data_IF_193042592875
#
_entry.id   IF_193042592875
#
_cell.length_a   1.000
_cell.length_b   1.000
_cell.length_c   1.000
_cell.angle_alpha   90.00
_cell.angle_beta   90.00
_cell.angle_gamma   90.00
#
_symmetry.space_group_name_H-M   'P 1'
#
loop_
_entity.id
_entity.type
_entity.pdbx_description
1 polymer ?
#
# COMPACT_ATOMS: atom_id res chain seq x y z
N UNK A 1 7.98 17.20 -25.78
CA UNK A 1 8.97 16.98 -24.97
C UNK A 1 8.12 16.56 -23.72
N UNK A 2 9.23 15.12 -23.10
CA UNK A 2 8.95 14.29 -21.94
C UNK A 2 9.80 14.60 -20.47
N UNK A 3 9.26 15.04 -19.96
CA UNK A 3 9.86 15.60 -18.47
C UNK A 3 10.38 14.12 -17.87
N UNK A 4 9.68 13.34 -17.37
CA UNK A 4 10.13 12.04 -16.47
C UNK A 4 9.11 10.76 -17.07
N UNK A 5 9.38 9.50 -17.12
CA UNK A 5 8.70 8.43 -17.06
C UNK A 5 8.92 7.25 -15.92
N UNK A 6 7.55 6.95 -15.22
CA UNK A 6 8.08 5.90 -14.47
C UNK A 6 7.19 4.47 -15.18
N UNK A 7 7.93 3.22 -14.87
CA UNK A 7 7.42 2.56 -15.29
C UNK A 7 7.37 1.51 -14.41
N UNK A 8 6.05 0.39 -14.26
CA UNK A 8 6.02 -0.41 -13.33
C UNK A 8 5.02 -1.42 -13.92
N UNK A 9 6.39 -2.30 -14.25
CA UNK A 9 6.67 -3.27 -14.76
C UNK A 9 5.68 -4.34 -14.44
N UNK A 10 5.16 -4.66 -12.99
CA UNK A 10 4.46 -5.76 -12.43
C UNK A 10 2.85 -5.06 -12.42
N UNK A 11 2.89 -3.76 -13.13
CA UNK A 11 1.48 -3.15 -13.34
C UNK A 11 1.10 -3.44 -15.07
N UNK A 12 2.25 -3.43 -15.64
CA UNK A 12 1.73 -3.08 -17.33
C UNK A 12 1.74 -1.61 -17.26
N UNK A 13 2.00 -0.52 -16.59
CA UNK A 13 1.32 0.31 -16.44
C UNK A 13 2.80 1.88 -16.77
N UNK A 14 2.73 2.79 -17.51
CA UNK A 14 3.36 3.24 -17.65
C UNK A 14 3.15 5.12 -17.39
N UNK A 15 3.61 5.72 -16.36
CA UNK A 15 3.45 7.44 -16.02
C UNK A 15 3.97 8.05 -16.89
N UNK A 16 3.94 9.21 -17.47
CA UNK A 16 4.40 10.46 -18.66
C UNK A 16 4.20 11.32 -17.86
N UNK A 17 5.02 12.00 -17.15
CA UNK A 17 4.83 13.38 -16.84
C UNK A 17 5.29 14.54 -17.91
N UNK A 18 4.68 15.59 -18.11
CA UNK A 18 5.14 16.37 -19.38
C UNK A 18 4.86 17.84 -18.82
N UNK A 19 5.37 18.93 -19.24
CA UNK A 19 5.03 20.16 -19.49
C UNK A 19 3.52 20.58 -19.68
N UNK A 20 2.96 21.50 -18.82
CA UNK A 20 1.18 21.51 -18.56
C UNK A 20 1.05 21.81 -20.32
N UNK A 21 1.96 22.50 -21.10
CA UNK A 21 1.60 23.30 -22.63
C UNK A 21 1.54 21.92 -23.53
N UNK A 22 2.24 21.11 -23.28
CA UNK A 22 2.16 20.04 -23.95
C UNK A 22 1.00 18.99 -24.08
N UNK A 23 0.15 18.84 -22.93
CA UNK A 23 -0.65 17.84 -22.12
C UNK A 23 -2.12 18.07 -23.17
N UNK A 24 -2.34 18.53 -24.17
CA UNK A 24 -3.65 18.49 -25.13
C UNK A 24 -2.70 17.69 -26.30
N UNK A 25 -1.45 18.32 -26.88
CA UNK A 25 -1.15 17.45 -27.61
C UNK A 25 -0.63 15.59 -27.01
N UNK A 26 -0.28 15.58 -26.37
CA UNK A 26 0.30 14.37 -25.59
C UNK A 26 -1.32 13.51 -25.64
N UNK A 27 -2.19 13.82 -25.05
CA UNK A 27 -3.57 13.10 -24.77
C UNK A 27 -3.71 12.85 -26.68
N UNK A 28 -4.03 14.03 -27.39
CA UNK A 28 -4.85 14.25 -28.35
C UNK A 28 -6.26 14.15 -28.38
N UNK A 29 -6.74 14.11 -29.41
CA UNK A 29 -8.25 14.60 -29.98
C UNK A 29 -9.31 13.60 -29.21
N UNK A 30 -9.67 13.60 -28.19
CA UNK A 30 -10.34 11.87 -27.46
C UNK A 30 -10.03 11.30 -26.95
N UNK A 31 -8.28 11.44 -26.24
CA UNK A 31 -7.51 9.96 -26.29
C UNK A 31 -6.97 9.56 -27.21
N UNK A 32 -6.40 10.11 -28.58
CA UNK A 32 -6.37 9.31 -29.55
C UNK A 32 -4.84 8.28 -29.11
N UNK A 33 -3.98 9.38 -28.98
CA UNK A 33 -2.76 9.40 -28.83
C UNK A 33 -2.13 8.43 -28.10
N UNK A 34 -3.07 8.55 -26.48
CA UNK A 34 -2.45 7.58 -25.33
C UNK A 34 -2.90 6.28 -25.96
N UNK A 35 -4.34 6.30 -26.43
CA UNK A 35 -5.23 4.73 -26.78
C UNK A 35 -3.83 4.24 -27.72
N UNK A 36 -3.17 5.15 -28.88
CA UNK A 36 -2.57 4.52 -29.81
C UNK A 36 -1.02 4.13 -29.11
N UNK A 37 -0.45 4.50 -28.42
CA UNK A 37 0.34 4.61 -27.20
C UNK A 37 0.22 3.32 -26.95
N UNK A 38 -0.56 3.38 -25.82
CA UNK A 38 -1.02 2.14 -24.89
C UNK A 38 -1.31 0.84 -25.66
N UNK A 39 -1.88 0.93 -26.91
CA UNK A 39 -2.25 -0.32 -28.02
C UNK A 39 -0.59 -0.93 -29.01
N UNK A 40 -0.01 0.18 -28.50
CA UNK A 40 1.17 -0.36 -29.40
C UNK A 40 2.09 -1.06 -28.55
N UNK A 41 2.09 -0.77 -27.13
CA UNK A 41 3.28 -0.85 -26.42
C UNK A 41 2.67 -2.24 -25.60
N UNK A 42 1.50 -2.14 -25.78
CA UNK A 42 0.29 -3.02 -24.55
C UNK A 42 0.62 -2.62 -22.97
N UNK A 43 0.89 -1.53 -22.79
CA UNK A 43 0.74 -0.90 -21.11
C UNK A 43 0.24 0.54 -21.13
N UNK A 44 -0.35 0.23 -20.22
CA UNK A 44 -1.26 1.50 -19.73
C UNK A 44 -0.75 2.37 -19.36
N UNK A 45 -1.08 3.07 -20.15
CA UNK A 45 -0.27 5.21 -20.09
C UNK A 45 -0.67 6.01 -19.71
N UNK A 46 -0.62 6.55 -18.60
CA UNK A 46 -1.44 7.61 -17.69
C UNK A 46 -0.44 8.94 -18.22
N UNK A 47 -0.92 9.98 -18.40
CA UNK A 47 -0.36 11.37 -18.54
C UNK A 47 -0.51 12.28 -17.73
N UNK A 48 0.61 12.91 -16.98
CA UNK A 48 0.52 13.53 -15.89
C UNK A 48 1.34 14.62 -16.40
N UNK A 49 0.45 15.71 -15.63
CA UNK A 49 1.52 17.15 -15.40
C UNK A 49 2.34 17.28 -14.42
N UNK A 50 3.83 18.03 -14.82
CA UNK A 50 4.55 18.08 -14.14
C UNK A 50 3.92 18.99 -12.60
N UNK A 51 2.76 19.58 -12.52
CA UNK A 51 2.13 20.22 -11.26
C UNK A 51 1.60 19.40 -10.98
N UNK A 52 0.64 18.65 -11.57
CA UNK A 52 0.01 17.38 -10.87
C UNK A 52 0.96 16.04 -10.40
N UNK A 53 2.25 16.32 -10.78
CA UNK A 53 2.98 14.90 -10.09
C UNK A 53 3.49 15.45 -8.91
N UNK A 54 3.44 17.06 -8.92
CA UNK A 54 4.75 17.70 -8.10
C UNK A 54 3.28 18.19 -7.15
N UNK A 55 2.27 17.88 -7.08
CA UNK A 55 1.19 18.16 -6.02
C UNK A 55 1.02 16.64 -5.22
N UNK A 56 0.74 15.62 -6.12
CA UNK A 56 0.71 13.94 -5.78
C UNK A 56 1.39 13.95 -5.00
N UNK A 57 3.16 14.07 -5.18
CA UNK A 57 4.31 14.08 -4.19
C UNK A 57 4.17 14.45 -2.98
N UNK A 58 3.80 15.73 -3.20
CA UNK A 58 3.80 16.43 -1.81
C UNK A 58 2.70 16.33 -0.87
N UNK A 59 1.31 15.82 -1.20
CA UNK A 59 0.02 14.75 -0.72
C UNK A 59 0.56 14.19 0.08
N UNK A 60 1.56 12.85 -0.73
CA UNK A 60 2.01 11.49 -0.33
C UNK A 60 3.03 11.70 0.69
N UNK A 61 3.88 13.14 0.59
CA UNK A 61 4.71 13.09 1.80
C UNK A 61 4.26 13.17 2.89
N UNK A 62 3.37 14.92 2.74
CA UNK A 62 2.07 14.94 3.97
C UNK A 62 1.79 14.03 4.86
N UNK A 63 1.10 13.40 3.85
CA UNK A 63 0.20 11.98 4.25
C UNK A 63 1.21 11.34 4.87
N UNK A 64 2.33 10.68 4.49
CA UNK A 64 2.95 9.82 5.23
C UNK A 64 3.37 10.42 6.45
N UNK A 65 3.90 11.47 6.40
CA UNK A 65 5.13 12.29 7.63
C UNK A 65 3.73 12.36 8.99
N UNK A 66 2.49 12.74 8.45
CA UNK A 66 1.02 13.10 9.75
C UNK A 66 0.97 12.02 9.99
N UNK A 67 1.12 10.86 8.92
CA UNK A 67 0.40 9.23 9.83
C UNK A 67 2.25 8.75 10.74
N UNK A 68 3.22 9.26 10.34
CA UNK A 68 4.14 8.30 11.17
C UNK A 68 4.07 9.70 12.08
N UNK A 69 3.79 10.75 12.76
CA UNK A 69 3.79 11.39 13.33
C UNK A 69 2.90 11.28 14.29
N UNK A 70 1.70 11.26 14.34
CA UNK A 70 0.81 11.02 15.35
C UNK A 70 0.84 9.26 15.87
N UNK A 71 1.75 8.29 15.31
CA UNK A 71 1.97 6.93 15.54
C UNK A 71 2.87 6.55 16.12
N UNK A 72 4.22 7.51 15.75
CA UNK A 72 5.61 7.57 17.26
C UNK A 72 5.28 8.73 17.69
N UNK A 73 4.17 9.83 17.57
CA UNK A 73 4.13 10.89 18.44
C UNK A 73 5.34 12.03 18.94
N UNK A 74 5.50 12.23 18.13
CA UNK A 74 6.96 13.22 17.64
C UNK A 74 6.00 14.17 16.81
N UNK A 75 7.22 15.47 16.64
CA UNK A 75 6.75 16.87 16.09
C UNK A 75 6.34 16.28 14.80
N UNK A 76 6.06 17.35 13.66
CA UNK A 76 5.48 17.16 12.64
C UNK A 76 7.31 17.01 11.64
N UNK A 77 7.99 17.80 12.45
CA UNK A 77 9.51 18.15 11.94
C UNK A 77 10.44 16.69 11.59
N UNK A 78 10.17 16.00 12.99
CA UNK A 78 11.07 15.02 13.09
C UNK A 78 10.41 13.77 12.25
N UNK A 79 8.97 13.47 11.90
CA UNK A 79 8.36 12.90 10.83
C UNK A 79 8.65 12.98 9.63
N UNK A 80 9.04 14.50 9.12
CA UNK A 80 9.27 14.75 7.55
C UNK A 80 10.64 14.60 7.79
N UNK A 81 11.79 14.49 8.54
CA UNK A 81 12.68 13.92 8.53
C UNK A 81 13.09 12.39 8.24
N UNK A 82 12.57 11.69 9.21
CA UNK A 82 12.09 10.58 8.95
C UNK A 82 11.78 9.97 7.59
N UNK A 83 10.96 10.67 6.71
CA UNK A 83 10.13 10.49 5.29
C UNK A 83 11.49 10.77 4.45
N UNK A 84 12.09 11.77 4.59
CA UNK A 84 13.09 12.28 3.57
C UNK A 84 13.84 11.31 3.86
N UNK A 85 14.33 10.80 5.01
CA UNK A 85 15.51 9.72 4.95
C UNK A 85 15.19 8.32 4.74
N UNK A 86 13.71 8.06 4.39
CA UNK A 86 12.83 6.90 3.26
C UNK A 86 11.95 6.17 4.49
N UNK A 87 12.02 6.53 5.60
CA UNK A 87 10.98 5.60 6.47
C UNK A 87 10.08 5.79 6.26
N UNK A 88 9.43 5.62 5.16
CA UNK A 88 7.88 5.56 4.84
C UNK A 88 6.53 5.07 5.81
N UNK A 89 7.11 3.78 6.77
CA UNK A 89 6.06 2.99 7.13
C UNK A 89 6.81 3.37 8.76
N UNK A 90 5.66 2.52 10.00
CA UNK A 90 6.04 2.17 11.08
C UNK A 90 7.12 1.20 11.13
N UNK A 91 6.70 -0.02 10.04
CA UNK A 91 7.54 -0.93 10.40
C UNK A 91 8.72 -0.75 9.63
N UNK A 92 9.25 0.19 8.55
CA UNK A 92 10.55 0.70 8.45
C UNK A 92 11.45 0.88 9.27
N UNK A 93 10.61 1.74 10.50
CA UNK A 93 11.55 2.11 11.84
C UNK A 93 11.65 1.18 12.48
N UNK A 94 10.76 0.45 12.94
CA UNK A 94 10.66 -0.73 13.69
C UNK A 94 11.43 -2.02 13.97
N UNK A 95 11.91 -1.76 12.56
CA UNK A 95 13.04 -3.00 11.86
C UNK A 95 14.46 -2.40 11.55
N UNK A 96 14.17 -1.39 11.53
CA UNK A 96 16.07 -1.17 11.21
C UNK A 96 17.04 -1.35 12.41
N UNK A 97 17.84 -0.97 12.05
CA UNK A 97 19.52 -0.77 13.25
C UNK A 97 19.23 0.83 13.80
N UNK A 98 19.20 0.92 15.52
CA UNK A 98 19.54 2.17 16.02
C UNK A 98 20.34 3.52 15.47
N UNK A 99 21.32 2.82 15.29
CA UNK A 99 22.60 3.36 14.71
C UNK A 99 22.33 4.17 13.37
N UNK A 100 21.84 3.48 12.52
CA UNK A 100 21.34 4.45 11.29
C UNK A 100 20.18 5.38 11.54
N UNK A 101 18.91 5.89 12.78
CA UNK A 101 18.45 6.32 12.65
C UNK A 101 18.57 7.29 13.25
N UNK A 102 20.30 7.31 14.51
CA UNK A 102 21.09 8.12 15.03
C UNK A 102 21.71 9.18 13.84
N UNK A 103 22.07 8.26 12.74
CA UNK A 103 22.82 9.53 11.65
C UNK A 103 21.62 10.38 10.99
N UNK A 104 20.37 10.54 11.66
CA UNK A 104 19.77 11.33 10.84
C UNK A 104 19.93 12.95 11.50
N UNK A 105 20.04 14.38 10.89
CA UNK A 105 20.73 15.01 11.59
C UNK A 105 19.18 15.56 11.95
N UNK A 106 20.29 15.99 13.31
CA UNK A 106 19.18 16.18 15.03
C UNK A 106 18.81 15.09 15.36
N UNK A 107 18.72 13.90 14.93
CA UNK A 107 18.74 12.88 15.94
C UNK A 107 20.23 12.32 17.02
N UNK A 108 19.34 12.45 18.42
CA UNK A 108 20.14 11.81 19.45
C UNK A 108 19.73 10.33 19.28
N UNK A 109 20.79 9.49 20.15
CA UNK A 109 20.37 8.50 20.90
C UNK A 109 18.97 7.81 21.72
N UNK A 110 18.86 8.76 21.93
CA UNK A 110 17.97 8.64 23.62
C UNK A 110 16.36 8.84 22.22
N UNK A 111 16.48 10.23 21.60
CA UNK A 111 15.18 10.17 20.66
C UNK A 111 14.99 8.79 19.55
N UNK A 112 15.87 8.76 19.29
CA UNK A 112 15.88 7.40 17.75
C UNK A 112 15.32 5.98 18.78
N UNK A 113 16.00 5.90 20.03
CA UNK A 113 15.37 4.72 20.68
C UNK A 113 14.08 4.75 21.08
N UNK A 114 13.15 6.02 21.42
CA UNK A 114 12.29 6.15 21.80
C UNK A 114 11.58 6.33 20.63
N UNK A 115 12.08 6.52 19.42
CA UNK A 115 10.99 6.86 18.17
C UNK A 115 11.03 4.73 17.73
N UNK A 116 11.78 3.90 17.62
CA UNK A 116 11.98 2.70 17.73
C UNK A 116 11.22 2.23 18.28
N UNK A 117 10.81 2.43 20.08
CA UNK A 117 10.27 1.39 20.73
C UNK A 117 8.91 1.94 20.78
N UNK A 118 8.34 2.88 20.26
CA UNK A 118 7.13 3.00 20.34
C UNK A 118 6.44 2.82 18.34
N UNK A 119 7.61 3.02 17.62
CA UNK A 119 7.19 1.65 16.26
C UNK A 119 6.85 0.70 16.98
N UNK A 120 7.55 0.04 17.51
CA UNK A 120 7.29 -1.45 17.81
C UNK A 120 6.38 -1.75 18.77
N UNK A 121 6.16 -0.98 19.91
CA UNK A 121 4.71 -0.95 20.48
C UNK A 121 3.70 -0.74 19.75
N UNK A 122 3.67 0.27 19.23
CA UNK A 122 2.41 0.29 17.89
C UNK A 122 2.00 -0.86 17.78
N UNK A 123 3.22 -1.46 16.35
CA UNK A 123 2.78 -2.80 15.96
C UNK A 123 2.80 -3.88 16.50
N UNK A 124 3.06 -4.26 17.55
CA UNK A 124 2.63 -5.06 18.80
C UNK A 124 1.23 -4.94 19.69
N UNK A 125 0.62 -3.94 19.84
CA UNK A 125 -0.51 -3.51 20.10
C UNK A 125 -1.66 -3.61 18.79
N UNK A 126 -1.08 -3.29 17.67
CA UNK A 126 -1.65 -3.88 16.67
C UNK A 126 -2.15 -5.04 16.12
N UNK A 127 -1.23 -5.69 16.45
CA UNK A 127 -1.17 -7.31 16.06
C UNK A 127 -2.09 -8.18 17.26
N UNK A 128 -2.18 -7.50 18.55
CA UNK A 128 -3.03 -7.61 19.52
C UNK A 128 -4.61 -7.43 19.42
N UNK A 129 -4.46 -6.00 18.63
CA UNK A 129 -6.13 -5.49 18.59
C UNK A 129 -6.15 -6.64 17.83
N UNK A 130 -5.71 -6.80 16.32
CA UNK A 130 -6.19 -7.51 15.10
C UNK A 130 -5.95 -8.98 15.28
N UNK A 131 -5.51 -9.78 16.41
CA UNK A 131 -5.92 -11.42 17.11
C UNK A 131 -7.33 -11.05 17.58
N UNK A 132 -7.87 -10.33 18.56
CA UNK A 132 -8.77 -10.14 19.39
C UNK A 132 -9.65 -9.85 18.47
N UNK A 133 -9.96 -9.19 17.41
CA UNK A 133 -11.39 -9.01 16.54
C UNK A 133 -11.04 -10.07 15.85
N UNK A 134 -9.88 -10.93 15.29
CA UNK A 134 -9.94 -12.02 14.79
C UNK A 134 -10.93 -13.19 15.55
N UNK A 135 -10.63 -12.95 16.73
CA UNK A 135 -11.05 -14.74 17.78
C UNK A 135 -12.35 -13.99 17.95
N UNK A 136 -12.49 -12.45 18.05
CA UNK A 136 -14.39 -12.17 18.23
C UNK A 136 -15.22 -12.57 17.22
N UNK A 137 -14.86 -12.81 16.09
CA UNK A 137 -15.64 -12.38 14.98
C UNK A 137 -15.01 -14.15 13.89
N UNK A 138 -14.30 -14.13 13.81
CA UNK A 138 -14.03 -15.32 12.85
C UNK A 138 -13.53 -16.99 13.85
N UNK A 139 -14.77 -17.33 13.59
CA UNK A 139 -14.69 -19.04 13.92
C UNK A 139 -14.27 -20.11 12.92
N UNK A 140 -14.44 -19.64 11.94
CA UNK A 140 -14.07 -20.28 10.86
C UNK A 140 -12.74 -20.95 10.90
N UNK A 141 -12.04 -22.07 11.04
CA UNK A 141 -10.83 -22.52 11.08
C UNK A 141 -10.38 -22.79 9.62
N UNK A 142 -11.17 -23.05 8.66
CA UNK A 142 -10.86 -22.87 7.35
C UNK A 142 -10.77 -22.32 6.90
N UNK A 143 -11.07 -20.93 6.96
CA UNK A 143 -10.93 -19.61 6.56
C UNK A 143 -9.48 -19.55 7.18
N UNK A 144 -9.04 -19.59 8.47
CA UNK A 144 -7.94 -19.33 8.55
C UNK A 144 -6.56 -20.23 8.35
N UNK A 145 -6.92 -21.09 7.43
CA UNK A 145 -5.54 -21.87 6.92
C UNK A 145 -5.11 -21.95 5.54
N UNK A 146 -6.34 -21.12 5.01
CA UNK A 146 -6.13 -20.69 3.13
C UNK A 146 -4.41 -20.55 3.81
N UNK A 147 -3.68 -21.35 2.72
CA UNK A 147 -2.29 -20.54 2.41
C UNK A 147 -2.18 -19.39 2.05
N UNK A 148 -1.22 -18.72 2.54
CA UNK A 148 -0.80 -17.37 2.39
C UNK A 148 -1.72 -16.52 3.00
N UNK A 149 -2.84 -16.72 4.03
CA UNK A 149 -3.64 -16.20 4.43
C UNK A 149 -2.58 -15.67 5.73
N UNK A 150 -2.67 -14.00 6.40
CA UNK A 150 -2.18 -13.89 7.20
C UNK A 150 -2.60 -12.69 8.40
N UNK A 151 -2.76 -12.65 9.69
CA UNK A 151 -3.17 -11.74 10.73
C UNK A 151 -3.84 -10.59 9.85
N UNK A 152 -2.94 -9.56 9.64
CA UNK A 152 -3.44 -8.68 9.09
C UNK A 152 -4.42 -8.56 7.92
N UNK A 153 -4.40 -9.62 6.31
CA UNK A 153 -5.41 -9.99 5.98
C UNK A 153 -7.06 -10.82 6.83
N UNK A 154 -6.97 -11.50 7.37
CA UNK A 154 -7.65 -11.53 8.56
C UNK A 154 -8.64 -10.82 9.34
N UNK A 155 -7.89 -9.52 9.95
CA UNK A 155 -8.47 -8.59 10.55
C UNK A 155 -9.27 -7.90 9.73
N UNK A 156 -8.73 -7.42 8.42
CA UNK A 156 -9.10 -6.92 6.99
C UNK A 156 -10.55 -7.46 6.43
N UNK A 157 -10.49 -8.44 6.49
CA UNK A 157 -11.50 -9.26 6.44
C UNK A 157 -13.02 -9.78 7.55
N UNK A 158 -12.35 -9.43 9.01
CA UNK A 158 -13.26 -9.03 10.14
C UNK A 158 -13.71 -7.96 10.41
N UNK A 159 -13.45 -7.02 9.59
CA UNK A 159 -13.89 -5.56 9.52
C UNK A 159 -14.92 -5.23 8.80
N UNK A 160 -14.85 -6.36 7.31
CA UNK A 160 -15.51 -6.34 5.97
C UNK A 160 -17.00 -7.37 6.51
N UNK A 161 -16.62 -7.75 7.91
CA UNK A 161 -17.35 -9.32 7.94
C UNK A 161 -17.14 -10.34 7.34
N UNK A 162 -16.96 -10.51 6.44
CA UNK A 162 -15.98 -11.73 5.75
C UNK A 162 -15.42 -12.48 6.92
N UNK A 163 -16.55 -13.51 7.28
CA UNK A 163 -16.03 -14.32 8.50
C UNK A 163 -16.18 -16.13 8.34
N UNK A 164 -16.39 -15.89 7.41
CA UNK A 164 -16.34 -17.81 7.16
C UNK A 164 -15.40 -18.45 5.54
N UNK A 165 -14.83 -19.32 4.93
CA UNK A 165 -14.64 -19.84 4.33
C UNK A 165 -15.50 -19.69 3.02
N UNK A 166 -16.96 -19.75 3.10
CA UNK A 166 -17.36 -19.54 1.99
C UNK A 166 -17.68 -17.87 1.49
N UNK A 167 -18.16 -17.23 2.60
CA UNK A 167 -17.88 -15.84 2.49
C UNK A 167 -17.11 -15.59 1.46
N UNK A 168 -15.88 -15.75 1.93
CA UNK A 168 -14.28 -15.47 0.95
C UNK A 168 -14.08 -16.30 -0.39
N UNK A 169 -14.86 -17.50 -0.28
CA UNK A 169 -15.27 -17.69 -1.90
C UNK A 169 -15.84 -17.26 -2.79
N UNK A 170 -16.75 -16.53 -2.44
CA UNK A 170 -17.71 -15.79 -3.38
C UNK A 170 -16.88 -14.16 -3.78
N UNK A 171 -15.99 -13.53 -3.42
CA UNK A 171 -15.05 -12.95 -3.39
C UNK A 171 -14.30 -13.01 -4.97
N UNK A 172 -14.63 -11.90 -5.94
CA UNK A 172 -13.35 -11.96 -6.79
C UNK A 172 -11.93 -11.24 -6.14
N UNK A 173 -11.15 -11.70 -7.11
CA UNK A 173 -9.69 -11.34 -7.10
C UNK A 173 -9.21 -9.68 -7.01
N UNK A 174 -10.22 -9.32 -7.95
CA UNK A 174 -10.59 -7.45 -7.96
C UNK A 174 -10.86 -7.02 -6.32
N UNK A 175 -11.77 -7.89 -5.97
CA UNK A 175 -12.42 -7.23 -4.92
C UNK A 175 -11.63 -6.88 -3.33
N UNK A 176 -10.45 -7.98 -3.25
CA UNK A 176 -9.32 -7.78 -2.49
C UNK A 176 -8.50 -7.01 -2.58
N UNK A 177 -7.84 -6.61 -4.39
CA UNK A 177 -6.64 -6.09 -4.29
C UNK A 177 -7.22 -4.95 -5.26
N UNK A 178 -8.12 -4.34 -5.61
CA UNK A 178 -7.87 -3.14 -5.88
C UNK A 178 -7.55 -1.84 -5.06
N UNK A 179 -7.05 -0.45 -5.57
CA UNK A 179 -6.68 0.13 -5.36
C UNK A 179 -7.34 0.96 -4.44
N UNK A 180 -8.35 1.26 -4.87
CA UNK A 180 -9.71 2.43 -4.47
C UNK A 180 -10.60 1.52 -2.71
N UNK A 181 -10.98 0.39 -3.49
CA UNK A 181 -12.02 0.09 -2.89
C UNK A 181 -11.68 -1.32 -2.44
N UNK A 182 -10.66 -2.26 -2.71
CA UNK A 182 -10.05 -3.58 -2.45
C UNK A 182 -9.66 -3.79 -0.54
N UNK A 183 -10.38 -4.94 -0.57
CA UNK A 183 -10.92 -5.26 1.45
C UNK A 183 -8.75 -5.12 1.55
N UNK A 184 -8.05 -5.59 0.70
CA UNK A 184 -6.65 -5.80 1.38
C UNK A 184 -5.64 -4.50 0.14
N UNK A 185 -6.79 -3.45 -0.02
CA UNK A 185 -5.48 -1.79 -1.00
C UNK A 185 -4.38 -1.56 -0.16
N UNK A 186 -4.30 -1.91 1.57
CA UNK A 186 -3.20 -1.45 2.41
C UNK A 186 -2.17 -2.29 2.35
N UNK A 187 -2.24 -3.51 1.93
CA UNK A 187 -1.50 -4.72 1.84
C UNK A 187 -0.87 -4.73 0.18
N UNK A 188 0.21 -4.52 -0.46
CA UNK A 188 0.48 -4.63 -1.76
C UNK A 188 0.89 -6.42 -1.76
N UNK A 189 -0.44 -6.56 -2.19
CA UNK A 189 -1.01 -8.32 -2.51
C UNK A 189 -0.81 -8.43 -4.12
N UNK A 190 -0.20 -9.62 -4.83
CA UNK A 190 0.14 -10.07 -6.20
C UNK A 190 -1.33 -10.56 -6.12
N UNK A 191 -1.93 -10.07 -7.09
CA UNK A 191 -2.97 -10.79 -8.48
C UNK A 191 -3.36 -12.34 -8.25
N UNK A 192 -2.18 -13.00 -8.62
CA UNK A 192 -2.06 -14.47 -8.59
C UNK A 192 -2.14 -14.77 -7.27
N UNK A 193 -1.63 -14.32 -5.86
CA UNK A 193 -2.09 -15.05 -4.68
C UNK A 193 -3.20 -14.60 -4.12
N UNK A 194 -3.73 -13.32 -4.80
CA UNK A 194 -5.25 -13.53 -4.28
C UNK A 194 -5.66 -14.45 -5.21
N UNK A 195 -5.84 -14.75 -6.34
CA UNK A 195 -6.38 -16.13 -7.07
C UNK A 195 -6.25 -16.84 -6.59
N UNK A 196 -5.07 -17.39 -6.12
CA UNK A 196 -4.58 -18.77 -5.76
C UNK A 196 -5.77 -18.82 -4.01
N UNK A 197 -5.62 -17.97 -3.09
CA UNK A 197 -6.32 -17.89 -1.83
C UNK A 197 -7.72 -18.23 -2.19
N UNK A 198 -8.51 -17.72 -3.26
CA UNK A 198 -10.19 -17.75 -3.81
C UNK A 198 -10.19 -19.09 -4.02
N UNK A 199 -9.41 -19.60 -5.37
CA UNK A 199 -9.72 -20.83 -5.16
C UNK A 199 -9.33 -22.26 -4.81
N UNK A 200 -8.46 -21.98 -3.62
CA UNK A 200 -8.65 -22.91 -2.39
C UNK A 200 -9.57 -22.49 -1.92
N UNK A 201 -9.76 -21.36 -1.44
CA UNK A 201 -11.27 -21.47 -1.05
C UNK A 201 -12.48 -22.26 -1.25
N UNK A 202 -12.47 -22.42 -2.71
CA UNK A 202 -13.43 -22.85 -3.46
C UNK A 202 -13.59 -24.34 -3.86
N UNK A 203 -12.53 -24.77 -3.43
CA UNK A 203 -12.13 -26.27 -3.26
C UNK A 203 -13.34 -27.27 -2.97
N UNK A 204 -13.81 -26.67 -1.74
CA UNK A 204 -15.12 -27.32 -1.14
C UNK A 204 -16.30 -27.15 -2.20
N UNK A 205 -16.55 -26.69 -2.79
CA UNK A 205 -17.63 -26.43 -4.08
C UNK A 205 -17.46 -27.75 -4.75
N UNK A 206 -16.48 -28.36 -5.27
CA UNK A 206 -16.21 -29.26 -6.13
C UNK A 206 -15.68 -30.74 -5.70
N UNK A 207 -16.02 -30.87 -4.14
CA UNK A 207 -15.82 -31.72 -3.88
C UNK A 207 -17.11 -31.87 -3.49
#
# INVERSE_FOLDING_TARGET
EVSKIFLYEEKNKVEVVIPDEQLSLAIGRKGQNVKLASGLTNLEIDILTEEEESERRQQEFKDKSTMLAEIVDVEDVIAQLLVTEGYVSVESIALENLENIEKIEGFDTDLASEIMSRAKNYLADLEKSNQKLIDEKIKDQDLKNINGMTISMLALLAKENIVTLNDFAELAAFELIDKEEGIFRSLDIEEELANNMIMEARKSWFD
#
